data_IF_999001734853
#
_entry.id   IF_999001734853
#
_cell.length_a   1.000
_cell.length_b   1.000
_cell.length_c   1.000
_cell.angle_alpha   90.00
_cell.angle_beta   90.00
_cell.angle_gamma   90.00
#
_symmetry.space_group_name_H-M   'P 1'
#
loop_
_entity.id
_entity.type
_entity.pdbx_description
1 polymer ?
#
# COMPACT_ATOMS: atom_id res chain seq x y z
N UNK A 1 -5.72 -8.66 5.36
CA UNK A 1 -4.46 -8.73 4.13
C UNK A 1 -4.36 -9.42 3.31
N UNK A 2 -3.74 -9.49 2.45
CA UNK A 2 -3.35 -10.54 1.48
C UNK A 2 -1.69 -10.43 1.46
N UNK A 3 -0.71 -11.63 1.91
CA UNK A 3 0.25 -11.91 2.39
C UNK A 3 0.85 -12.21 0.73
N UNK A 4 1.80 -11.79 0.19
CA UNK A 4 2.38 -11.82 -1.11
C UNK A 4 4.21 -11.16 -1.16
N UNK A 5 4.88 -12.27 -0.94
CA UNK A 5 6.30 -11.95 -0.78
C UNK A 5 7.02 -11.51 -2.26
N UNK A 6 6.32 -12.23 -3.13
CA UNK A 6 6.82 -11.18 -4.52
C UNK A 6 6.59 -9.54 -4.86
N UNK A 7 5.67 -9.38 -3.95
CA UNK A 7 5.67 -7.85 -4.19
C UNK A 7 6.45 -6.99 -2.88
N UNK A 8 7.15 -6.11 -3.10
CA UNK A 8 8.18 -5.65 -2.05
C UNK A 8 7.32 -4.79 -1.34
N UNK A 9 6.41 -3.51 -1.11
CA UNK A 9 6.03 -2.64 -0.38
C UNK A 9 4.73 -3.35 -0.46
N UNK A 10 4.15 -2.56 1.28
CA UNK A 10 2.78 -3.24 1.56
C UNK A 10 1.97 -1.96 0.64
N UNK A 11 0.87 -2.75 0.25
CA UNK A 11 -0.12 -1.41 -0.33
C UNK A 11 -1.13 -1.62 0.01
N UNK A 12 -2.65 -0.57 0.02
CA UNK A 12 -3.50 -0.51 0.02
C UNK A 12 -4.35 0.44 -0.69
N UNK A 13 -5.06 0.01 -0.80
CA UNK A 13 -6.53 0.52 -1.66
C UNK A 13 -6.90 2.14 -0.55
N UNK A 14 -7.03 3.59 -1.81
CA UNK A 14 -7.52 4.62 -0.74
C UNK A 14 -9.29 4.52 -0.25
N UNK A 15 -9.85 3.69 -0.53
CA UNK A 15 -11.35 3.34 -0.29
C UNK A 15 -11.32 2.28 1.14
N UNK A 16 -9.91 1.54 1.48
CA UNK A 16 -9.55 0.96 2.23
C UNK A 16 -8.69 1.52 3.78
N UNK A 17 -8.33 2.52 3.84
CA UNK A 17 -7.98 3.91 4.52
C UNK A 17 -9.27 3.90 5.82
N UNK A 18 -9.27 4.05 7.15
CA UNK A 18 -10.09 4.78 7.71
C UNK A 18 -9.92 6.28 7.58
N UNK A 19 -10.96 7.07 7.43
CA UNK A 19 -10.54 8.75 7.28
C UNK A 19 -10.13 9.18 8.10
N UNK A 20 -9.35 8.87 9.56
CA UNK A 20 -8.81 9.48 10.68
C UNK A 20 -7.20 9.13 10.28
N UNK A 21 -6.74 8.34 9.21
CA UNK A 21 -5.43 8.27 8.63
C UNK A 21 -5.24 8.82 7.87
N UNK A 22 -3.93 9.70 8.34
CA UNK A 22 -2.99 10.53 7.33
C UNK A 22 -2.26 9.98 6.07
N UNK A 23 -2.54 10.88 5.37
CA UNK A 23 -1.57 9.95 4.02
C UNK A 23 -0.67 11.19 4.36
N UNK A 24 0.55 10.66 4.01
CA UNK A 24 2.18 11.72 3.81
C UNK A 24 2.18 11.35 2.56
N UNK A 25 1.56 12.63 2.06
CA UNK A 25 2.12 13.08 0.32
C UNK A 25 3.42 13.23 0.02
N UNK A 26 4.25 12.75 0.62
CA UNK A 26 5.55 13.11 0.61
C UNK A 26 6.36 11.84 0.03
N UNK A 27 5.90 11.16 0.72
CA UNK A 27 6.62 9.61 0.60
C UNK A 27 5.34 8.54 -0.54
N UNK A 28 5.95 9.39 -1.81
CA UNK A 28 5.33 8.59 -3.08
C UNK A 28 6.44 7.68 -3.83
N UNK A 29 6.17 6.50 -3.83
CA UNK A 29 6.83 6.18 -4.67
C UNK A 29 6.47 5.11 -5.89
N UNK A 30 7.24 4.50 -6.71
CA UNK A 30 6.76 3.96 -8.25
C UNK A 30 6.75 2.48 -8.21
N UNK A 31 5.50 1.78 -8.47
CA UNK A 31 5.16 0.67 -8.34
C UNK A 31 5.17 0.05 -9.92
N UNK A 32 5.95 -0.81 -9.88
CA UNK A 32 6.21 -1.27 -11.30
C UNK A 32 6.36 -2.78 -11.54
N UNK A 33 5.67 -3.63 -11.92
CA UNK A 33 5.51 -5.37 -12.68
C UNK A 33 3.92 -5.84 -12.11
N UNK A 34 3.16 -4.48 -12.31
CA UNK A 34 1.41 -4.82 -12.55
C UNK A 34 1.44 -4.54 -13.59
N UNK A 35 1.24 -3.48 -14.67
CA UNK A 35 1.40 -2.62 -15.60
C UNK A 35 2.08 -2.58 -16.42
N UNK A 36 2.13 -1.99 -18.17
CA UNK A 36 3.11 -1.43 -18.76
C UNK A 36 3.50 -0.40 -18.47
N UNK A 37 4.07 -0.30 -17.39
CA UNK A 37 4.69 1.45 -16.82
C UNK A 37 5.17 1.28 -15.52
N UNK A 38 5.75 2.46 -15.03
CA UNK A 38 5.54 2.50 -13.41
C UNK A 38 4.01 3.52 -13.03
N UNK A 39 3.36 2.88 -12.07
CA UNK A 39 2.35 3.64 -10.99
C UNK A 39 2.91 4.63 -9.97
N UNK A 40 2.69 5.42 -9.82
CA UNK A 40 2.74 6.59 -8.77
C UNK A 40 1.41 6.28 -7.64
N UNK A 41 2.09 6.18 -6.22
CA UNK A 41 1.38 5.89 -5.17
C UNK A 41 0.85 7.05 -4.88
N UNK A 42 -0.35 7.68 -3.71
CA UNK A 42 -0.70 8.24 -3.55
C UNK A 42 -0.13 9.18 -2.06
N UNK A 43 0.90 8.84 -2.18
CA UNK A 43 1.84 8.45 -0.52
C UNK A 43 1.76 7.41 0.29
N UNK A 44 2.32 7.50 1.79
CA UNK A 44 1.93 6.29 2.61
C UNK A 44 1.06 6.61 3.88
N UNK A 45 0.80 5.64 4.14
CA UNK A 45 0.30 5.89 5.86
C UNK A 45 0.65 4.90 6.94
N UNK A 46 0.71 5.19 7.96
CA UNK A 46 0.69 4.34 8.89
C UNK A 46 -0.66 3.92 10.00
N UNK A 47 -0.80 2.67 9.59
CA UNK A 47 -1.89 1.90 10.32
C UNK A 47 -1.87 0.91 11.20
N UNK A 48 -2.62 0.53 12.31
CA UNK A 48 -2.18 0.11 13.63
C UNK A 48 -2.56 -1.38 13.07
N UNK A 49 -2.34 -2.64 12.74
CA UNK A 49 -2.77 -4.04 12.75
C UNK A 49 -1.90 -5.10 13.18
N UNK A 50 -2.97 -5.45 14.42
CA UNK A 50 -3.04 -6.58 14.79
C UNK A 50 -1.91 -5.71 16.31
N UNK A 51 -1.97 -4.91 16.73
CA UNK A 51 -1.47 -4.12 18.06
C UNK A 51 0.22 -3.84 17.28
N UNK A 52 0.36 -3.98 15.76
CA UNK A 52 2.05 -3.20 15.13
C UNK A 52 1.30 -2.23 14.45
N UNK A 53 2.35 -1.47 14.54
CA UNK A 53 1.77 -0.41 13.69
C UNK A 53 3.09 -0.72 12.32
N UNK A 54 1.83 -0.66 10.97
CA UNK A 54 2.73 -0.72 9.73
C UNK A 54 2.13 0.65 8.84
N UNK A 55 3.46 0.54 7.73
CA UNK A 55 3.58 1.59 6.60
C UNK A 55 3.06 0.73 5.36
N UNK A 56 1.66 1.35 4.75
CA UNK A 56 1.37 0.77 3.70
C UNK A 56 1.08 2.16 2.71
N UNK A 57 1.65 2.04 1.42
CA UNK A 57 1.41 3.06 0.28
C UNK A 57 0.69 2.53 0.10
N UNK A 58 -0.31 4.13 -0.49
CA UNK A 58 -1.45 4.20 -0.91
C UNK A 58 -1.76 4.12 -2.40
N UNK A 59 -2.83 3.62 -2.89
CA UNK A 59 -2.51 3.28 -4.30
C UNK A 59 -4.61 4.01 -4.53
N UNK A 60 -4.79 4.27 -5.74
CA UNK A 60 -6.30 4.71 -6.15
C UNK A 60 -6.96 3.63 -6.28
N UNK A 61 -8.15 4.31 -6.36
CA UNK A 61 -9.32 2.81 -6.18
C UNK A 61 -9.21 2.39 -7.04
N UNK A 62 -8.80 2.72 -7.93
CA UNK A 62 -8.63 2.19 -10.06
C UNK A 62 -7.16 0.91 -10.09
N UNK A 63 -6.88 0.93 -8.68
CA UNK A 63 -5.45 0.24 -8.61
C UNK A 63 -5.75 -1.30 -9.36
N UNK A 64 -5.02 -1.89 -10.71
CA UNK A 64 -5.41 -2.89 -11.36
C UNK A 64 -4.86 -3.86 -10.76
N UNK A 65 -5.45 -4.20 -8.99
CA UNK A 65 -5.02 -5.63 -8.45
C UNK A 65 -6.74 -5.90 -7.60
N UNK A 66 -6.85 -6.99 -7.33
CA UNK A 66 -8.19 -7.45 -7.18
C UNK A 66 -8.10 -7.21 -5.61
N UNK A 67 -6.98 -7.44 -4.99
CA UNK A 67 -7.02 -6.95 -3.59
C UNK A 67 -7.17 -5.59 -2.83
N UNK A 68 -8.15 -5.57 -1.94
CA UNK A 68 -8.17 -4.35 -1.25
C UNK A 68 -6.98 -3.77 -0.51
N UNK A 69 -6.09 -4.93 0.07
CA UNK A 69 -4.43 -4.51 0.89
C UNK A 69 -3.51 -6.14 0.62
N UNK A 70 -2.83 -5.48 0.20
CA UNK A 70 -1.42 -6.59 0.49
C UNK A 70 -0.22 -6.16 1.49
N UNK A 71 0.40 -7.16 1.93
CA UNK A 71 1.50 -7.00 2.66
C UNK A 71 2.51 -7.36 1.67
N UNK A 72 3.62 -6.49 1.41
CA UNK A 72 4.62 -7.80 0.63
C UNK A 72 5.91 -7.29 1.76
N UNK A 73 7.06 -8.18 1.00
CA UNK A 73 7.94 -8.37 1.62
C UNK A 73 8.63 -7.02 3.05
N UNK A 74 8.47 -5.63 2.98
CA UNK A 74 8.59 -4.62 3.89
C UNK A 74 7.75 -5.40 5.25
N UNK A 75 6.86 -5.92 5.13
CA UNK A 75 5.83 -6.28 6.02
C UNK A 75 7.18 -7.64 6.88
N UNK A 76 7.98 -8.13 6.80
CA UNK A 76 8.67 -9.45 7.50
C UNK A 76 10.27 -8.15 7.75
N UNK A 77 9.97 -7.07 7.52
CA UNK A 77 11.74 -6.38 8.05
C UNK A 77 11.43 -5.57 9.33
#
# INVERSE_FOLDING_TARGET
FMIDTGAAPNIIKKRSIHLENKIDTTDIILLSGITNGNIATLGSSEVNYMGHAITLHVVDNKFPITQERILGSDFLR
#
